data_IF_955257504484
#
_entry.id   IF_955257504484
#
_cell.length_a   1.000
_cell.length_b   1.000
_cell.length_c   1.000
_cell.angle_alpha   90.00
_cell.angle_beta   90.00
_cell.angle_gamma   90.00
#
_symmetry.space_group_name_H-M   'P 1'
#
loop_
_entity.id
_entity.type
_entity.pdbx_description
1 polymer ?
#
# COMPACT_ATOMS: atom_id res chain seq x y z
N UNK A 1 -26.10 -12.37 6.04
CA UNK A 1 -24.71 -12.57 5.15
C UNK A 1 -24.03 -11.52 4.41
N UNK A 2 -23.17 -10.69 5.03
CA UNK A 2 -22.43 -10.32 4.19
C UNK A 2 -21.53 -11.07 3.19
N UNK A 3 -21.74 -10.47 1.50
CA UNK A 3 -21.22 -11.49 0.65
C UNK A 3 -19.14 -10.92 0.93
N UNK A 4 -18.29 -11.34 1.43
CA UNK A 4 -17.04 -10.63 1.48
C UNK A 4 -16.89 -11.08 0.10
N UNK A 5 -16.89 -10.02 -0.36
CA UNK A 5 -15.62 -9.80 -1.99
C UNK A 5 -14.65 -9.83 -1.18
N UNK A 6 -13.78 -10.99 -0.99
CA UNK A 6 -12.14 -10.31 -0.84
C UNK A 6 -11.87 -9.99 -1.76
N UNK A 7 -11.16 -9.43 -1.38
CA UNK A 7 -9.49 -8.42 -1.93
C UNK A 7 -8.93 -9.44 -3.20
N UNK A 8 -9.13 -9.60 -4.14
CA UNK A 8 -8.41 -10.36 -4.75
C UNK A 8 -7.12 -10.86 -4.77
N UNK A 9 -6.87 -12.11 -4.87
CA UNK A 9 -5.99 -12.35 -3.85
C UNK A 9 -4.09 -11.87 -4.35
N UNK A 10 -4.56 -11.36 -5.35
CA UNK A 10 -2.98 -10.59 -5.81
C UNK A 10 -2.77 -9.36 -5.47
N UNK A 11 -3.98 -8.69 -5.16
CA UNK A 11 -4.20 -7.28 -4.65
C UNK A 11 -4.01 -7.19 -3.05
N UNK A 12 -4.73 -8.44 -2.36
CA UNK A 12 -4.63 -8.59 -0.87
C UNK A 12 -3.18 -8.73 -0.20
N UNK A 13 -2.71 -10.43 -1.06
CA UNK A 13 -0.69 -10.07 -1.00
C UNK A 13 -0.07 -8.84 -0.96
N UNK A 14 -0.68 -7.95 -1.83
CA UNK A 14 0.58 -6.68 -1.76
C UNK A 14 -0.10 -5.93 -0.53
N UNK A 15 -1.26 -5.65 -0.48
CA UNK A 15 -1.86 -5.10 0.90
C UNK A 15 -1.50 -5.95 1.87
N UNK A 16 -1.45 -7.19 2.35
CA UNK A 16 -0.94 -7.66 3.29
C UNK A 16 0.55 -7.33 3.80
N UNK A 17 1.80 -7.26 2.25
CA UNK A 17 2.77 -7.45 2.69
C UNK A 17 3.05 -6.09 3.15
N UNK A 18 2.30 -5.21 2.26
CA UNK A 18 2.94 -3.69 2.76
C UNK A 18 2.38 -3.15 4.28
N UNK A 19 1.28 -3.94 4.85
CA UNK A 19 1.09 -3.89 6.09
C UNK A 19 2.48 -4.55 6.85
N UNK A 20 2.48 -5.72 6.65
CA UNK A 20 3.55 -6.72 7.37
C UNK A 20 5.54 -5.75 7.30
N UNK A 21 5.05 -5.13 6.21
CA UNK A 21 6.80 -4.09 5.85
C UNK A 21 6.47 -2.95 6.65
N UNK A 22 5.47 -2.20 6.62
CA UNK A 22 5.12 -0.89 7.54
C UNK A 22 4.69 -1.57 8.93
N UNK A 23 4.81 -2.70 9.42
CA UNK A 23 5.08 -2.78 10.71
C UNK A 23 6.51 -3.45 11.42
N UNK A 24 7.07 -3.85 10.11
CA UNK A 24 8.37 -4.72 10.48
C UNK A 24 9.70 -3.14 9.83
N UNK A 25 9.76 -2.32 9.18
CA UNK A 25 10.16 -1.13 9.00
C UNK A 25 10.95 -0.82 10.44
N UNK A 26 12.02 -0.59 9.75
CA UNK A 26 13.52 -0.37 10.87
C UNK A 26 14.87 0.42 10.07
N UNK A 27 15.64 1.37 10.88
CA UNK A 27 16.28 2.13 10.48
C UNK A 27 17.47 1.11 10.10
N UNK A 28 17.96 -0.14 9.36
CA UNK A 28 18.29 -1.64 9.17
C UNK A 28 17.87 -1.70 7.58
N UNK A 29 16.29 -1.41 7.70
CA UNK A 29 16.14 -2.07 6.54
C UNK A 29 15.33 -0.57 4.95
N UNK A 30 15.40 0.52 6.13
CA UNK A 30 14.35 1.54 4.84
C UNK A 30 14.30 1.70 3.76
N UNK A 31 15.51 1.26 2.96
CA UNK A 31 15.75 1.77 1.37
C UNK A 31 14.84 0.11 1.08
N UNK A 32 15.14 -0.82 1.33
CA UNK A 32 14.95 -2.06 1.25
C UNK A 32 12.47 -2.30 1.16
N UNK A 33 12.27 -1.71 2.51
CA UNK A 33 11.11 -1.08 2.59
C UNK A 33 10.66 -0.15 1.54
N UNK A 34 11.14 0.85 1.33
CA UNK A 34 10.66 1.80 0.35
C UNK A 34 10.66 1.47 -0.81
N UNK A 35 11.64 0.83 -1.57
CA UNK A 35 11.54 0.26 -2.83
C UNK A 35 10.38 -0.95 -3.07
N UNK A 36 10.47 -2.02 -1.82
CA UNK A 36 8.88 -3.05 -1.62
C UNK A 36 8.08 -2.00 -1.82
N UNK A 37 7.50 -1.03 -0.83
CA UNK A 37 6.71 -0.75 -0.67
C UNK A 37 5.55 0.21 -2.45
N UNK A 38 6.93 0.99 -2.91
CA UNK A 38 6.73 1.85 -3.93
C UNK A 38 6.15 0.87 -5.69
N UNK A 39 7.02 -0.63 -5.42
CA UNK A 39 6.63 -1.91 -6.33
C UNK A 39 5.20 -2.52 -5.85
N UNK A 40 4.71 -2.68 -4.96
CA UNK A 40 3.30 -3.16 -4.64
C UNK A 40 2.43 -1.48 -5.17
N UNK A 41 2.58 -0.66 -4.40
CA UNK A 41 1.70 0.13 -5.32
C UNK A 41 1.36 0.58 -6.05
N UNK A 42 2.50 0.56 -7.00
CA UNK A 42 2.76 0.47 -8.56
C UNK A 42 1.62 -0.85 -8.92
N UNK A 43 2.12 -1.80 -8.41
CA UNK A 43 1.35 -3.13 -8.93
C UNK A 43 -0.20 -3.84 -8.57
N UNK A 44 -0.67 -2.63 -7.86
CA UNK A 44 -1.69 -2.20 -7.49
C UNK A 44 -2.52 -1.42 -8.37
N UNK A 45 -2.19 -0.59 -8.77
CA UNK A 45 -2.10 0.75 -10.03
C UNK A 45 -2.52 0.00 -11.18
N UNK A 46 -1.64 -0.36 -11.57
CA UNK A 46 -1.70 -1.29 -12.92
C UNK A 46 -2.36 -2.19 -13.19
N UNK A 47 -2.87 -3.20 -12.11
CA UNK A 47 -4.16 -3.84 -11.86
C UNK A 47 -5.64 -4.05 -11.59
N UNK A 48 -5.74 -2.45 -11.45
CA UNK A 48 -7.42 -2.17 -10.97
C UNK A 48 -7.63 -0.66 -12.16
N UNK A 49 -8.49 -1.17 -12.27
CA UNK A 49 -9.27 0.53 -12.97
C UNK A 49 -8.80 1.54 -12.20
N UNK A 50 -8.25 2.38 -12.89
CA UNK A 50 -7.38 3.83 -11.87
C UNK A 50 -9.03 4.81 -11.73
N UNK A 51 -9.29 5.21 -10.75
CA UNK A 51 -10.60 6.36 -10.42
C UNK A 51 -9.50 7.17 -9.45
N UNK A 52 -9.84 8.44 -9.35
CA UNK A 52 -9.34 9.37 -8.35
C UNK A 52 -9.31 8.94 -7.00
N UNK A 53 -10.05 8.18 -6.63
CA UNK A 53 -10.06 7.77 -5.19
C UNK A 53 -9.18 6.71 -4.90
N UNK A 54 -8.73 5.90 -5.85
CA UNK A 54 -7.82 4.47 -5.80
C UNK A 54 -6.24 5.51 -6.16
N UNK A 55 -6.66 6.17 -6.88
CA UNK A 55 -5.21 6.70 -6.77
C UNK A 55 -4.67 7.54 -5.51
N UNK A 56 -5.60 8.81 -5.04
CA UNK A 56 -5.62 9.42 -3.77
C UNK A 56 -5.56 8.71 -2.50
N UNK A 57 -5.95 7.17 -2.53
CA UNK A 57 -5.51 6.34 -1.36
C UNK A 57 -3.91 5.85 -1.59
N UNK A 58 -3.59 5.22 -2.95
CA UNK A 58 -2.26 5.17 -3.28
C UNK A 58 -1.21 6.04 -3.12
N UNK A 59 -1.39 7.40 -3.51
CA UNK A 59 -0.58 8.16 -3.34
C UNK A 59 -0.16 8.74 -2.04
N UNK A 60 -1.16 8.01 -0.80
CA UNK A 60 -1.50 8.50 0.67
C UNK A 60 -0.65 7.27 1.01
N UNK A 61 -0.86 6.36 0.97
CA UNK A 61 0.34 5.28 1.46
C UNK A 61 1.66 5.31 0.67
N UNK A 62 1.48 5.98 -0.50
CA UNK A 62 3.04 5.90 -1.31
C UNK A 62 3.60 6.85 -0.33
N UNK A 63 2.88 8.27 0.14
CA UNK A 63 3.66 9.14 0.39
C UNK A 63 4.33 9.01 1.81
N UNK A 64 3.49 8.32 2.89
CA UNK A 64 3.27 7.56 4.08
C UNK A 64 4.29 6.52 4.02
N UNK A 65 4.73 5.74 3.36
CA UNK A 65 5.79 4.96 3.03
C UNK A 65 6.97 5.43 2.90
N UNK A 66 7.38 6.00 2.01
CA UNK A 66 8.47 7.62 1.82
C UNK A 66 8.62 8.47 3.14
N UNK A 67 7.54 8.75 3.87
CA UNK A 67 8.27 9.71 4.91
C UNK A 67 8.65 8.78 5.91
N UNK A 68 8.23 7.75 6.10
CA UNK A 68 8.36 6.70 6.98
C UNK A 68 9.88 6.28 6.90
N UNK A 69 10.22 6.21 5.18
CA UNK A 69 11.81 5.85 5.27
C UNK A 69 12.43 7.04 5.34
N UNK A 70 12.32 8.00 4.76
CA UNK A 70 13.45 9.41 5.33
C UNK A 70 13.53 9.60 6.81
N UNK A 71 12.46 9.37 7.43
CA UNK A 71 12.67 9.63 9.02
C UNK A 71 13.37 8.12 9.84
N UNK A 72 13.30 7.17 8.74
CA UNK A 72 14.13 5.87 9.46
C UNK A 72 15.48 5.88 8.80
N UNK A 73 15.90 6.53 8.18
CA UNK A 73 16.70 7.01 7.42
C UNK A 73 17.54 7.97 8.31
N UNK A 74 17.33 8.67 9.34
CA UNK A 74 17.54 9.58 9.94
C UNK A 74 18.11 9.06 11.77
N UNK A 75 19.09 8.83 11.88
CA UNK A 75 19.53 8.28 13.25
C UNK A 75 19.28 9.19 14.46
N UNK A 76 18.90 9.98 14.44
CA UNK A 76 18.16 10.95 15.51
C UNK A 76 16.66 10.92 15.30
N UNK A 77 15.82 10.28 14.35
CA UNK A 77 14.32 10.32 14.40
C UNK A 77 13.66 9.77 15.64
N UNK A 78 12.81 10.81 15.85
CA UNK A 78 12.35 10.10 17.44
C UNK A 78 11.01 9.49 16.88
N UNK A 79 10.86 8.40 18.14
CA UNK A 79 10.40 7.15 17.78
C UNK A 79 8.60 7.57 17.65
N UNK A 80 8.54 8.32 18.51
CA UNK A 80 6.85 8.81 18.14
C UNK A 80 6.45 9.80 16.93
N UNK A 81 7.20 10.21 15.90
CA UNK A 81 6.68 10.80 14.74
C UNK A 81 6.87 8.95 13.45
N UNK A 82 7.85 8.50 14.11
CA UNK A 82 7.85 7.38 13.24
C UNK A 82 6.66 6.63 13.76
N UNK A 83 6.16 6.24 14.76
CA UNK A 83 4.98 5.58 15.13
C UNK A 83 4.07 6.59 14.19
N UNK A 84 3.58 7.84 14.23
CA UNK A 84 2.82 8.74 13.68
C UNK A 84 2.42 8.33 12.44
N UNK A 85 3.81 8.28 11.99
CA UNK A 85 3.39 8.25 10.33
C UNK A 85 3.08 7.01 9.95
N UNK A 86 3.74 5.99 10.73
CA UNK A 86 3.16 4.46 10.72
C UNK A 86 2.28 4.22 10.56
N UNK A 87 0.98 4.58 12.11
CA UNK A 87 -0.36 4.52 12.29
C UNK A 87 -0.83 5.30 10.69
N UNK A 88 -0.78 6.66 10.17
CA UNK A 88 -1.17 7.58 9.60
C UNK A 88 -1.02 6.54 8.31
N UNK A 89 -0.55 5.60 7.91
CA UNK A 89 -0.20 5.12 6.45
C UNK A 89 -0.84 3.83 6.48
N UNK A 90 -0.63 3.27 7.97
CA UNK A 90 -1.61 2.28 7.99
C UNK A 90 -3.14 2.19 7.41
N UNK A 91 -3.81 3.73 8.19
CA UNK A 91 -4.96 4.13 7.79
C UNK A 91 -5.11 4.32 6.89
N UNK A 92 -4.69 5.22 6.06
CA UNK A 92 -4.51 5.30 4.03
C UNK A 92 -4.33 3.89 3.60
N UNK A 93 -3.94 2.72 4.09
CA UNK A 93 -4.18 1.46 3.43
C UNK A 93 -4.72 1.16 3.42
N UNK A 94 -5.80 0.81 4.74
CA UNK A 94 -7.03 0.33 5.35
C UNK A 94 -7.59 1.32 4.70
N UNK A 95 -8.08 2.22 4.04
CA UNK A 95 -8.55 2.83 2.83
C UNK A 95 -8.59 2.61 2.08
N UNK A 96 -7.41 2.54 1.36
CA UNK A 96 -6.90 1.98 -0.11
C UNK A 96 -7.78 0.12 -0.25
N UNK A 97 -7.68 -0.63 0.62
CA UNK A 97 -8.13 -1.79 0.66
C UNK A 97 -9.59 -1.81 0.38
N UNK A 98 -10.36 -1.06 1.26
CA UNK A 98 -11.67 -0.66 1.31
C UNK A 98 -12.42 -0.18 0.04
N UNK A 99 -11.00 0.37 -0.57
CA UNK A 99 -11.82 1.07 -2.19
C UNK A 99 -11.55 0.25 -3.01
N UNK A 100 -10.20 -0.74 -3.22
CA UNK A 100 -9.91 -1.84 -3.94
C UNK A 100 -10.92 -2.80 -3.76
N UNK A 101 -11.64 -3.30 -2.34
CA UNK A 101 -12.86 -4.19 -2.82
C UNK A 101 -13.98 -3.77 -3.28
N UNK A 102 -14.14 -2.63 -3.85
CA UNK A 102 -14.90 -2.56 -4.76
C UNK A 102 -14.64 -2.11 -6.17
N UNK A 103 -13.58 -2.04 -6.77
CA UNK A 103 -12.70 -2.09 -8.15
C UNK A 103 -13.25 -2.90 -8.92
N UNK A 104 -12.72 -2.38 -10.33
CA UNK A 104 -12.92 -3.36 -11.19
C UNK A 104 -11.38 -3.69 -11.40
N UNK A 105 -10.91 -4.80 -12.50
CA UNK A 105 -9.77 -4.94 -13.06
C UNK A 105 -9.68 -3.99 -14.13
N UNK A 106 -8.31 -3.56 -14.31
CA UNK A 106 -8.26 -2.83 -15.69
C UNK A 106 -8.34 -3.51 -16.86
N UNK A 107 -8.05 -2.94 -17.86
CA UNK A 107 -8.09 -3.24 -19.14
C UNK A 107 -7.20 -3.98 -19.77
N UNK A 108 -5.90 -3.46 -19.00
CA UNK A 108 -4.37 -4.41 -19.39
C UNK A 108 -4.56 -5.72 -18.16
N UNK A 109 -5.26 -5.34 -16.72
CA UNK A 109 -5.26 -7.15 -16.33
C UNK A 109 -6.69 -7.71 -16.98
N UNK A 110 -7.17 -7.02 -17.20
CA UNK A 110 -8.33 -8.23 -18.21
C UNK A 110 -8.02 -8.76 -19.53
N UNK A 111 -7.04 -8.25 -19.94
CA UNK A 111 -6.23 -8.86 -21.51
C UNK A 111 -5.44 -9.84 -21.26
N UNK A 112 -4.66 -9.18 -20.21
CA UNK A 112 -3.43 -10.10 -19.48
C UNK A 112 -4.82 -12.00 -18.98
N UNK A 113 -5.77 -11.85 -18.69
CA UNK A 113 -6.24 -13.12 -18.49
C UNK A 113 -5.93 -12.58 -16.38
N UNK A 114 -5.81 -11.51 -16.27
CA UNK A 114 -5.96 -11.11 -14.85
C UNK A 114 -7.36 -10.54 -13.94
N UNK A 115 -8.38 -10.90 -14.88
CA UNK A 115 -9.41 -10.44 -14.69
C UNK A 115 -9.90 -11.18 -13.36
N UNK A 116 -10.17 -10.72 -12.40
CA UNK A 116 -10.92 -11.45 -11.53
C UNK A 116 -12.51 -11.09 -11.19
#
# INVERSE_FOLDING_TARGET
MKMSSSLPSILGDHIVMLQTELQGAQHANWTSFRDRAAASIETILASVELTPTIQRASDQVHSGCQDLADELQNPAAANATVERIRESTIDALDILESVLQRSQPSEQARSLGRGW
#
